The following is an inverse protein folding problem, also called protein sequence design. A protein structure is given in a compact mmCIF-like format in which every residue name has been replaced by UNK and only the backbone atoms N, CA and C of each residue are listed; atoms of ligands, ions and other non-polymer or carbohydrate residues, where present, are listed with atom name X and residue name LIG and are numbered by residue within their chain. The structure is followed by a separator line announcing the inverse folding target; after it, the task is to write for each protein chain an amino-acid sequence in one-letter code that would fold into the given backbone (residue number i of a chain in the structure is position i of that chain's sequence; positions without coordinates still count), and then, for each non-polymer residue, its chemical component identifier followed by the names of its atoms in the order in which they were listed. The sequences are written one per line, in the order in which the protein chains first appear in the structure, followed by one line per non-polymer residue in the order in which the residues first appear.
data_IF_450141700953
#
_entry.id   IF_450141700953
#
_cell.length_a   1.000
_cell.length_b   1.000
_cell.length_c   1.000
_cell.angle_alpha   90.00
_cell.angle_beta   90.00
_cell.angle_gamma   90.00
#
_symmetry.space_group_name_H-M   'P 1'
#
loop_
_entity.id
_entity.type
_entity.pdbx_description
1 polymer ?
#
# COMPACT_ATOMS: atom_id res chain seq x y z
N UNK A 1 -3.07 -2.44 12.31
CA UNK A 1 -2.71 -0.84 10.90
C UNK A 1 -1.97 0.33 11.56
N UNK A 2 -3.14 0.98 12.06
CA UNK A 2 -2.75 2.39 12.30
C UNK A 2 -1.80 2.45 13.56
N UNK A 3 -1.61 1.96 14.56
CA UNK A 3 -0.91 1.88 15.71
C UNK A 3 0.53 1.05 15.32
N UNK A 4 0.43 -0.05 14.68
CA UNK A 4 1.61 -0.69 14.17
C UNK A 4 2.71 0.48 13.37
N UNK A 5 2.17 1.76 12.48
CA UNK A 5 2.57 2.38 11.79
C UNK A 5 3.32 1.31 11.03
N UNK A 6 2.93 0.96 9.57
CA UNK A 6 3.78 -0.05 8.71
C UNK A 6 5.22 1.08 8.26
N UNK A 7 5.07 1.84 7.99
CA UNK A 7 5.59 2.36 7.67
C UNK A 7 7.07 3.00 8.29
N UNK A 8 6.63 3.14 9.79
CA UNK A 8 8.06 3.93 10.60
C UNK A 8 9.24 4.18 10.13
N UNK A 9 10.09 2.57 9.91
CA UNK A 9 10.68 3.01 9.09
C UNK A 9 11.60 3.58 7.51
N UNK A 10 10.10 3.60 7.11
CA UNK A 10 10.27 4.07 5.84
C UNK A 10 10.87 5.44 5.39
N UNK A 11 11.79 6.30 4.89
CA UNK A 11 12.26 7.26 4.63
C UNK A 11 11.27 7.62 3.81
N UNK A 12 10.27 8.82 4.33
CA UNK A 12 9.06 10.03 3.47
C UNK A 12 9.99 10.49 2.58
N UNK A 13 10.63 10.68 1.53
CA UNK A 13 10.71 11.59 -0.08
C UNK A 13 9.20 12.20 -0.41
N UNK A 14 9.22 13.27 -0.99
CA UNK A 14 8.70 13.72 -1.95
C UNK A 14 8.25 12.95 -3.16
N UNK A 15 9.34 11.65 -3.21
CA UNK A 15 8.98 11.00 -4.78
C UNK A 15 8.75 9.32 -4.01
N UNK A 16 8.74 9.06 -2.99
CA UNK A 16 8.18 8.06 -2.39
C UNK A 16 6.41 8.04 -1.85
N UNK A 17 5.66 7.11 -2.38
CA UNK A 17 4.29 7.04 -2.26
C UNK A 17 4.09 5.70 -1.30
N UNK A 18 3.87 5.93 -0.20
CA UNK A 18 2.93 4.83 0.59
C UNK A 18 2.18 4.55 0.54
N UNK A 19 1.34 3.21 -0.10
CA UNK A 19 0.20 2.70 -0.17
C UNK A 19 -0.37 1.82 0.79
N UNK A 20 -1.71 1.30 1.11
CA UNK A 20 -2.35 0.47 1.72
C UNK A 20 -2.66 0.50 0.55
N UNK A 21 -3.80 -1.34 0.77
CA UNK A 21 -4.25 -1.69 -0.53
C UNK A 21 -5.18 -2.93 0.40
N UNK A 22 -6.29 -2.40 0.56
CA UNK A 22 -7.62 -3.68 0.80
C UNK A 22 -8.47 -3.96 0.26
N UNK A 23 -8.23 -5.76 0.15
CA UNK A 23 -8.97 -6.81 -1.16
C UNK A 23 -10.34 -6.75 -0.60
N UNK A 24 -11.34 -7.11 -1.44
CA UNK A 24 -12.39 -7.06 -0.86
C UNK A 24 -12.62 -8.64 0.00
N UNK A 25 -11.52 -9.48 -0.64
CA UNK A 25 -11.45 -10.49 -0.47
C UNK A 25 -10.43 -11.27 0.27
N UNK A 26 -10.06 -12.43 0.93
CA UNK A 26 -9.09 -12.28 1.37
C UNK A 26 -8.44 -13.47 0.85
N UNK A 27 -7.33 -13.44 -0.23
CA UNK A 27 -6.81 -13.85 -1.52
C UNK A 27 -5.24 -14.48 -1.42
N UNK A 28 -5.30 -15.68 -1.00
CA UNK A 28 -4.18 -16.32 -0.69
C UNK A 28 -3.03 -15.99 -1.97
N UNK A 29 -1.57 -15.79 -1.57
CA UNK A 29 -0.71 -15.76 -2.90
C UNK A 29 0.67 -16.50 -2.44
N UNK A 30 1.15 -16.99 -3.84
CA UNK A 30 2.59 -17.68 -3.39
C UNK A 30 3.57 -16.84 -3.41
N UNK A 31 3.03 -15.60 -3.77
CA UNK A 31 4.42 -14.37 -3.61
C UNK A 31 5.41 -14.22 -2.49
N UNK A 32 6.35 -14.39 -2.54
CA UNK A 32 7.54 -13.91 -1.11
C UNK A 32 7.15 -12.70 -0.85
N UNK A 33 7.20 -11.79 0.61
CA UNK A 33 7.59 -10.58 0.64
C UNK A 33 8.87 -10.76 1.66
N UNK A 34 9.38 -9.28 1.23
CA UNK A 34 8.90 -8.36 0.60
C UNK A 34 8.94 -8.78 -1.17
N UNK A 35 8.11 -8.05 -2.07
CA UNK A 35 8.25 -8.77 -3.76
C UNK A 35 8.75 -7.57 -4.31
N UNK A 36 9.91 -7.20 -4.93
CA UNK A 36 9.59 -6.02 -6.09
C UNK A 36 9.89 -6.67 -7.43
N UNK A 37 9.31 -5.24 -8.27
CA UNK A 37 8.87 -5.32 -9.49
C UNK A 37 10.50 -5.17 -10.34
N UNK A 38 10.78 -5.96 -11.70
CA UNK A 38 11.82 -5.57 -12.28
C UNK A 38 12.63 -4.19 -12.05
N UNK A 39 11.64 -2.96 -12.52
CA UNK A 39 12.30 -2.08 -12.35
C UNK A 39 12.45 -1.31 -11.19
N UNK A 40 11.82 -2.06 -10.14
CA UNK A 40 12.47 -1.27 -8.48
C UNK A 40 11.23 0.15 -8.20
N UNK A 41 10.72 0.33 -9.25
CA UNK A 41 9.51 1.05 -9.16
C UNK A 41 8.74 1.17 -8.00
N UNK A 42 8.18 -0.15 -7.69
CA UNK A 42 7.11 -0.67 -7.09
C UNK A 42 7.75 -2.36 -6.34
N UNK A 43 6.90 -1.91 -4.46
CA UNK A 43 7.34 -3.31 -4.07
C UNK A 43 6.16 -3.57 -2.58
N UNK A 44 5.87 -4.42 -2.85
CA UNK A 44 5.03 -4.93 -1.81
C UNK A 44 5.79 -5.24 -0.74
N UNK A 45 5.48 -4.82 0.40
CA UNK A 45 6.20 -5.38 1.93
C UNK A 45 6.03 -6.34 2.35
N UNK A 46 4.44 -6.35 2.55
CA UNK A 46 3.62 -7.20 3.10
C UNK A 46 2.44 -7.69 2.94
N UNK A 47 1.68 -8.64 3.09
CA UNK A 47 0.55 -9.13 3.03
C UNK A 47 -0.16 -9.23 4.21
N UNK A 48 -1.43 -8.86 4.91
CA UNK A 48 -1.96 -9.37 6.61
C UNK A 48 -3.49 -9.41 5.97
N UNK A 49 -4.17 -10.42 6.60
CA UNK A 49 -5.42 -10.40 5.76
C UNK A 49 -5.72 -9.94 4.66
N UNK A 50 -6.45 -9.24 4.45
CA UNK A 50 -7.82 -8.31 3.34
C UNK A 50 -6.40 -6.93 2.94
N UNK A 51 -5.30 -6.80 4.02
CA UNK A 51 -4.48 -5.45 3.84
C UNK A 51 -3.37 -6.04 2.93
N UNK A 52 -2.89 -5.33 2.26
CA UNK A 52 -2.03 -5.24 1.27
C UNK A 52 -0.57 -3.68 1.44
N UNK A 53 0.41 -3.96 2.15
CA UNK A 53 1.23 -2.74 2.31
C UNK A 53 2.52 -2.75 1.00
N UNK A 54 2.39 -1.75 0.71
CA UNK A 54 3.24 -1.12 -0.50
C UNK A 54 3.81 0.14 -1.00
N UNK A 55 4.79 0.49 -1.55
CA UNK A 55 5.59 1.57 -1.76
C UNK A 55 6.03 1.69 -3.48
N UNK A 56 5.77 2.76 -3.79
CA UNK A 56 5.83 3.23 -5.16
C UNK A 56 7.08 4.32 -5.15
N UNK A 57 7.72 3.95 -5.82
CA UNK A 57 9.23 5.15 -6.12
C UNK A 57 8.63 5.90 -7.56
N UNK A 58 8.15 7.08 -7.54
CA UNK A 58 7.23 7.98 -8.14
C UNK A 58 8.26 8.45 -9.16
N UNK A 59 9.75 8.51 -8.78
CA UNK A 59 10.57 9.06 -10.03
C UNK A 59 11.19 7.78 -10.53
N UNK A 60 10.88 7.03 -10.60
CA UNK A 60 10.89 5.43 -11.50
C UNK A 60 9.28 5.17 -12.19
N UNK A 61 8.28 5.22 -11.48
CA UNK A 61 6.88 5.14 -12.56
C UNK A 61 6.18 5.47 -11.78
N UNK A 62 4.52 5.57 -12.60
CA UNK A 62 3.48 6.06 -12.13
C UNK A 62 2.54 5.10 -11.27
N UNK A 63 1.42 5.60 -10.81
CA UNK A 63 0.88 4.48 -10.00
C UNK A 63 0.05 3.38 -10.98
N UNK A 64 -0.40 4.00 -12.22
CA UNK A 64 -1.15 2.62 -12.48
C UNK A 64 0.19 1.34 -12.89
N UNK A 65 1.24 1.63 -13.54
CA UNK A 65 2.31 0.10 -13.13
C UNK A 65 2.47 -0.16 -11.88
N UNK A 66 2.29 -0.01 -10.69
CA UNK A 66 1.99 -0.21 -9.74
C UNK A 66 0.84 -0.97 -9.10
N UNK A 67 -0.22 -0.39 -9.79
CA UNK A 67 -1.70 -1.15 -9.62
C UNK A 67 -1.81 -2.49 -10.62
N UNK A 68 -0.77 -2.57 -11.74
CA UNK A 68 -0.34 -3.48 -12.83
C UNK A 68 -0.09 -4.64 -11.73
N UNK A 69 0.83 -4.35 -11.13
CA UNK A 69 1.37 -5.72 -9.87
C UNK A 69 0.06 -6.17 -8.53
N UNK A 70 -0.53 -5.36 -8.22
CA UNK A 70 -1.48 -5.49 -7.70
C UNK A 70 -2.51 -6.26 -8.43
N UNK A 71 -2.94 -5.99 -9.24
CA UNK A 71 -3.94 -6.42 -10.01
C UNK A 71 -3.85 -8.18 -10.64
N UNK A 72 -2.43 -8.13 -11.11
CA UNK A 72 -2.09 -9.92 -11.24
C UNK A 72 -2.18 -10.46 -10.18
N UNK A 73 -1.61 -10.25 -9.21
CA UNK A 73 -1.34 -10.85 -8.22
C UNK A 73 -2.78 -11.57 -6.91
N UNK A 74 -3.61 -10.23 -6.97
CA UNK A 74 -4.99 -10.35 -6.15
C UNK A 74 -6.05 -9.62 -7.03
N UNK A 75 -5.85 -9.72 -7.92
CA UNK A 75 -7.36 -9.20 -8.68
C UNK A 75 -7.65 -8.03 -8.91
N UNK A 76 -8.75 -7.38 -9.21
CA UNK A 76 -9.40 -6.47 -9.63
C UNK A 76 -10.14 -5.78 -8.25
N UNK A 77 -10.53 -6.13 -7.43
CA UNK A 77 -11.45 -5.56 -6.52
C UNK A 77 -10.91 -5.42 -5.14
N UNK A 78 -9.55 -4.67 -5.40
CA UNK A 78 -9.05 -3.43 -4.05
C UNK A 78 -9.07 -2.29 -4.50
N UNK A 79 -9.16 -1.42 -3.28
CA UNK A 79 -9.66 -0.30 -2.76
C UNK A 79 -7.82 0.37 -1.96
N UNK A 80 -7.21 0.68 -3.41
CA UNK A 80 -5.81 1.23 -2.59
C UNK A 80 -5.99 3.04 -2.16
N UNK A 81 -5.16 3.32 -0.91
CA UNK A 81 -5.43 4.72 -0.80
C UNK A 81 -4.02 5.18 -0.26
N UNK A 82 -3.51 6.25 -0.44
CA UNK A 82 -2.25 6.90 0.16
C UNK A 82 -2.06 6.55 1.87
N UNK A 83 -1.39 6.80 2.00
CA UNK A 83 -1.09 6.51 3.29
C UNK A 83 -1.30 7.68 4.51
N UNK A 84 -1.15 9.13 3.55
CA UNK A 84 -1.29 10.66 4.51
C UNK A 84 -2.70 10.52 4.40
N UNK A 85 -3.70 9.87 2.97
CA UNK A 85 -5.17 10.11 3.18
C UNK A 85 -5.62 8.97 3.86
N UNK A 86 -5.09 7.83 4.63
CA UNK A 86 -5.75 7.07 5.60
C UNK A 86 -5.63 8.08 7.38
N UNK A 87 -4.00 8.49 7.30
CA UNK A 87 -4.13 9.32 8.62
C UNK A 87 -5.05 10.51 8.82
N UNK A 88 -5.26 11.00 7.08
CA UNK A 88 -6.12 12.15 7.29
C UNK A 88 -7.67 11.89 7.58
N UNK A 89 -8.19 10.57 7.39
CA UNK A 89 -9.15 9.89 7.53
C UNK A 89 -9.44 9.16 8.95
N UNK A 90 -8.01 9.31 9.84
CA UNK A 90 -8.18 8.72 11.07
C UNK A 90 -8.67 9.98 11.76
N UNK A 91 -7.41 11.48 11.68
CA UNK A 91 -7.83 12.36 12.41
C UNK A 91 -9.19 13.27 12.11
N UNK A 92 -10.03 12.89 11.37
CA UNK A 92 -11.25 12.83 11.11
C UNK A 92 -12.18 12.32 12.09
N UNK A 93 -12.35 10.95 11.79
CA UNK A 93 -12.95 9.83 12.47
C UNK A 93 -12.66 10.22 14.27
N UNK A 94 -11.62 10.52 14.61
CA UNK A 94 -11.40 10.83 16.05
C UNK A 94 -11.71 12.45 16.51
N UNK A 95 -11.55 13.08 15.60
CA UNK A 95 -12.40 14.49 15.82
C UNK A 95 -14.12 14.42 16.01
N UNK A 96 -14.73 13.71 15.04
CA UNK A 96 -15.88 13.48 14.78
C UNK A 96 -16.70 12.86 16.15
N UNK A 97 -15.45 11.87 16.90
CA UNK A 97 -16.03 11.18 18.04
C UNK A 97 -15.58 11.55 19.28
N UNK A 98 -15.21 13.16 19.66
CA UNK A 98 -15.04 13.94 20.71
C UNK A 98 -16.15 14.87 20.73
#
# INVERSE_FOLDING_TARGET
MLESNPFRDIVNTKDIRLYISFLRKDIQTELDFPWTNNDKSYTILEKSNKEIISILDFSIAKTPKGMEALERYFGKDITTRNWNTIKRIEKKLRADLN
#
